data_IF_502050903654
#
_entry.id   IF_502050903654
#
_cell.length_a   1.000
_cell.length_b   1.000
_cell.length_c   1.000
_cell.angle_alpha   90.00
_cell.angle_beta   90.00
_cell.angle_gamma   90.00
#
_symmetry.space_group_name_H-M   'P 1'
#
loop_
_entity.id
_entity.type
_entity.pdbx_description
1 polymer ?
#
# COMPACT_ATOMS: atom_id res chain seq x y z
N UNK A 1 -16.55 -6.43 -9.27
CA UNK A 1 -15.46 -6.47 -8.14
C UNK A 1 -14.73 -5.03 -8.39
N UNK A 2 -14.69 -4.38 -7.20
CA UNK A 2 -14.15 -3.13 -7.23
C UNK A 2 -12.42 -3.42 -7.61
N UNK A 3 -12.12 -2.45 -7.86
CA UNK A 3 -10.29 -2.25 -8.45
C UNK A 3 -10.41 -2.24 -6.73
N UNK A 4 -8.52 -2.38 -7.05
CA UNK A 4 -7.39 -2.04 -6.01
C UNK A 4 -7.54 -0.60 -5.45
N UNK A 5 -7.62 -0.20 -4.35
CA UNK A 5 -7.16 1.01 -3.59
C UNK A 5 -5.77 1.80 -3.43
N UNK A 6 -5.15 2.73 -4.07
CA UNK A 6 -4.10 3.43 -3.78
C UNK A 6 -3.93 4.12 -1.95
N UNK A 7 -2.97 3.98 -1.73
CA UNK A 7 -2.41 5.03 -0.43
C UNK A 7 -0.71 5.64 -0.85
N UNK A 8 -1.03 6.88 -0.40
CA UNK A 8 -0.39 8.08 -1.16
C UNK A 8 1.31 8.06 0.21
N UNK A 9 2.25 7.38 0.36
CA UNK A 9 3.28 7.80 1.11
C UNK A 9 4.34 8.36 1.26
N UNK A 10 4.77 9.53 2.19
CA UNK A 10 5.89 10.38 2.17
C UNK A 10 7.10 9.10 3.03
N UNK A 11 7.15 8.42 2.15
CA UNK A 11 8.31 7.93 3.04
C UNK A 11 8.99 7.32 1.98
N UNK A 12 10.26 6.49 2.24
CA UNK A 12 11.03 6.02 1.45
C UNK A 12 10.77 4.28 1.32
N UNK A 13 11.02 3.38 0.26
CA UNK A 13 10.25 1.92 0.16
C UNK A 13 11.12 1.33 1.19
N UNK A 14 12.07 1.74 1.60
CA UNK A 14 12.61 0.44 2.67
C UNK A 14 11.96 0.99 3.93
N UNK A 15 11.73 2.22 4.63
CA UNK A 15 10.81 2.33 5.70
C UNK A 15 9.49 2.06 5.35
N UNK A 16 8.96 2.27 4.50
CA UNK A 16 7.43 1.78 4.41
C UNK A 16 7.33 -0.05 4.59
N UNK A 17 8.12 -0.88 3.72
CA UNK A 17 8.49 -1.98 3.90
C UNK A 17 8.87 -2.02 4.84
N UNK A 18 9.75 -1.53 6.07
CA UNK A 18 9.73 -1.93 7.57
C UNK A 18 8.77 -1.63 8.06
N UNK A 19 7.89 -0.85 7.69
CA UNK A 19 6.38 -1.08 8.60
C UNK A 19 5.77 -2.37 8.14
N UNK A 20 5.56 -2.22 6.82
CA UNK A 20 4.76 -3.62 6.04
C UNK A 20 4.61 -5.05 6.86
N UNK A 21 6.34 -5.14 7.04
CA UNK A 21 7.01 -6.35 8.42
C UNK A 21 7.06 -6.21 9.50
N UNK A 22 6.75 -5.08 10.10
CA UNK A 22 6.10 -5.01 11.23
C UNK A 22 4.92 -5.12 11.78
N UNK A 23 3.76 -5.01 11.09
CA UNK A 23 2.35 -5.62 10.90
C UNK A 23 1.90 -6.62 10.57
N UNK A 24 3.65 -7.71 10.23
CA UNK A 24 3.33 -8.82 9.89
C UNK A 24 3.20 -9.59 8.56
N UNK A 25 3.24 -8.70 7.44
CA UNK A 25 2.85 -8.71 6.00
C UNK A 25 3.98 -8.98 5.69
N UNK A 26 3.94 -11.02 5.11
CA UNK A 26 4.88 -11.53 4.37
C UNK A 26 5.25 -10.88 3.02
N UNK A 27 6.76 -10.97 2.44
CA UNK A 27 7.04 -9.67 1.31
C UNK A 27 7.58 -11.23 0.17
N UNK A 28 7.12 -10.90 -0.83
CA UNK A 28 7.51 -12.05 -2.19
C UNK A 28 8.85 -10.94 -3.40
N UNK A 29 10.09 -11.25 -2.53
CA UNK A 29 11.02 -10.99 -3.73
C UNK A 29 11.05 -10.63 -5.45
N UNK A 30 10.66 -10.07 -5.89
CA UNK A 30 10.48 -9.62 -7.00
C UNK A 30 10.78 -8.07 -7.15
N UNK A 31 11.19 -7.53 -8.38
CA UNK A 31 10.88 -6.18 -8.24
C UNK A 31 10.68 -4.88 -7.97
N UNK A 32 9.36 -5.56 -7.98
CA UNK A 32 8.25 -4.69 -7.03
C UNK A 32 8.13 -5.62 -5.69
N UNK A 33 7.67 -5.06 -4.37
CA UNK A 33 7.73 -5.26 -3.42
C UNK A 33 6.39 -5.55 -3.20
N UNK A 34 5.63 -6.84 -3.38
CA UNK A 34 4.89 -7.17 -2.90
C UNK A 34 4.65 -7.82 -1.15
N UNK A 35 3.27 -7.68 -0.66
CA UNK A 35 3.52 -8.07 0.83
C UNK A 35 1.95 -9.11 0.13
N UNK A 36 1.58 -9.81 1.50
CA UNK A 36 0.04 -10.43 1.43
C UNK A 36 -0.17 -10.49 2.61
N UNK A 37 -1.08 -9.66 3.02
CA UNK A 37 -1.65 -9.30 4.37
C UNK A 37 -3.28 -10.44 4.04
N UNK A 38 -3.02 -10.84 5.10
CA UNK A 38 -4.30 -12.02 5.43
C UNK A 38 -4.89 -12.31 3.81
N UNK A 39 -6.13 -11.66 3.42
CA UNK A 39 -6.69 -12.00 2.08
C UNK A 39 -6.64 -10.94 0.95
N UNK A 40 -5.78 -10.09 1.42
CA UNK A 40 -4.84 -8.68 0.29
C UNK A 40 -3.63 -8.78 -0.16
N UNK A 41 -3.46 -8.60 -1.31
CA UNK A 41 -2.11 -7.68 -1.45
C UNK A 41 -2.00 -6.85 -1.98
N UNK A 42 -0.99 -5.95 -1.47
CA UNK A 42 -0.12 -4.78 -1.57
C UNK A 42 1.25 -4.61 -2.36
N UNK A 43 0.86 -3.86 -3.47
CA UNK A 43 2.12 -3.52 -4.04
C UNK A 43 2.97 -2.34 -3.87
N UNK A 44 3.97 -2.30 -3.78
CA UNK A 44 4.70 -0.96 -3.53
C UNK A 44 5.31 -0.70 -4.66
N UNK A 45 5.47 0.89 -5.26
CA UNK A 45 6.00 1.52 -6.24
C UNK A 45 6.60 2.84 -5.42
N UNK A 46 7.71 2.89 -6.38
CA UNK A 46 8.70 4.37 -5.33
C UNK A 46 8.94 5.19 -6.29
N UNK A 47 8.76 6.52 -6.35
CA UNK A 47 8.97 7.61 -6.92
C UNK A 47 10.36 8.53 -6.04
N UNK A 48 11.64 8.23 -6.63
CA UNK A 48 12.45 8.92 -5.56
C UNK A 48 13.16 10.33 -5.81
N UNK A 49 12.40 10.91 -6.78
CA UNK A 49 12.60 12.52 -6.74
C UNK A 49 11.40 13.43 -6.06
N UNK A 50 10.19 12.59 -5.68
CA UNK A 50 9.11 13.43 -4.87
C UNK A 50 9.28 12.42 -3.64
N UNK A 51 10.28 11.79 -3.18
CA UNK A 51 10.19 10.84 -2.06
C UNK A 51 8.68 10.34 -1.87
N UNK A 52 8.21 9.69 -2.53
CA UNK A 52 6.55 8.93 -2.91
C UNK A 52 6.38 7.28 -2.91
N UNK A 53 5.82 6.96 -2.25
CA UNK A 53 5.83 5.57 -1.97
C UNK A 53 4.27 5.39 -2.03
N UNK A 54 3.85 4.76 -3.28
CA UNK A 54 2.42 4.28 -3.43
C UNK A 54 2.42 3.19 -2.98
N UNK A 55 1.32 2.80 -2.51
CA UNK A 55 0.66 1.49 -2.16
C UNK A 55 -0.57 1.02 -2.57
N UNK A 56 -0.58 0.41 -3.79
CA UNK A 56 -1.94 -0.79 -4.24
C UNK A 56 -2.55 -1.68 -3.31
N UNK A 57 -3.67 -1.72 -2.93
CA UNK A 57 -3.97 -2.29 -1.97
C UNK A 57 -5.30 -3.19 -2.63
N UNK A 58 -5.10 -4.67 -2.96
CA UNK A 58 -6.04 -5.08 -3.75
C UNK A 58 -6.62 -6.17 -3.11
N UNK A 59 -7.75 -6.89 -2.88
CA UNK A 59 -8.45 -7.72 -2.21
C UNK A 59 -10.44 -7.39 -1.57
N UNK A 60 -10.57 -8.11 -0.74
CA UNK A 60 -12.15 -8.09 -0.25
C UNK A 60 -12.07 -6.68 0.30
N UNK A 61 -13.02 -5.60 0.56
CA UNK A 61 -13.03 -4.45 1.07
C UNK A 61 -11.77 -3.64 0.99
N UNK A 62 -11.01 -3.65 -0.30
CA UNK A 62 -9.90 -2.81 -0.47
C UNK A 62 -9.92 -1.74 0.43
N UNK A 63 -10.98 -0.70 0.12
CA UNK A 63 -10.96 0.51 0.51
C UNK A 63 -10.94 0.59 2.21
N UNK A 64 -11.49 0.11 3.02
CA UNK A 64 -11.70 0.18 4.31
C UNK A 64 -10.11 -0.81 4.77
N UNK A 65 -9.90 -1.63 4.41
CA UNK A 65 -8.34 -2.12 4.50
C UNK A 65 -7.06 -1.03 3.92
N UNK A 66 -7.46 -0.11 3.03
CA UNK A 66 -6.20 0.89 3.08
C UNK A 66 -6.40 2.22 3.75
N UNK A 67 -7.76 2.50 4.09
CA UNK A 67 -7.96 3.55 5.19
C UNK A 67 -7.49 2.88 6.42
N UNK A 68 -7.76 1.55 7.13
CA UNK A 68 -6.74 1.22 7.95
C UNK A 68 -5.20 1.37 7.78
N UNK A 69 -4.37 0.83 6.48
CA UNK A 69 -3.52 0.59 6.80
C UNK A 69 -2.88 1.72 6.72
N UNK A 70 -3.63 3.15 6.27
CA UNK A 70 -3.14 4.49 5.90
C UNK A 70 -2.87 4.67 7.59
N UNK A 71 -3.62 4.55 8.32
CA UNK A 71 -3.60 4.99 10.00
C UNK A 71 -2.42 4.08 10.53
N UNK A 72 -2.14 2.75 10.22
CA UNK A 72 -1.18 2.14 10.84
C UNK A 72 0.40 2.83 10.22
N UNK A 73 0.46 3.11 9.15
CA UNK A 73 1.34 3.94 8.67
C UNK A 73 1.91 4.92 9.49
N UNK A 74 0.87 5.78 9.74
CA UNK A 74 1.02 6.91 10.49
C UNK A 74 1.59 6.96 11.68
N UNK A 75 1.02 6.24 12.31
CA UNK A 75 1.63 5.57 13.54
C UNK A 75 3.18 4.86 13.89
N UNK A 76 3.32 4.27 12.60
CA UNK A 76 4.62 4.17 12.47
C UNK A 76 5.55 5.35 11.65
N UNK A 77 5.59 6.69 11.89
CA UNK A 77 5.93 7.25 11.19
C UNK A 77 6.09 7.60 9.84
N UNK A 78 5.43 7.30 8.98
CA UNK A 78 5.16 7.35 7.77
C UNK A 78 3.98 7.89 7.35
N UNK A 79 4.39 9.10 6.88
CA UNK A 79 3.07 10.41 6.60
C UNK A 79 2.29 9.93 5.40
N UNK A 80 1.07 9.84 5.26
CA UNK A 80 -0.19 9.62 4.54
C UNK A 80 -0.26 10.84 3.81
N UNK A 81 -0.46 11.01 2.50
CA UNK A 81 -0.95 12.35 1.73
C UNK A 81 -2.45 11.85 1.24
N UNK A 82 -3.13 10.54 0.90
CA UNK A 82 -4.25 10.37 1.21
C UNK A 82 -4.54 8.74 0.88
N UNK A 83 -5.58 8.50 0.99
CA UNK A 83 -6.20 7.34 0.41
C UNK A 83 -7.29 7.76 -0.98
N UNK A 84 -7.36 7.20 -1.88
CA UNK A 84 -7.69 7.22 -3.28
C UNK A 84 -8.85 6.35 -3.05
N UNK A 85 -10.16 6.64 -4.09
CA UNK A 85 -10.88 5.67 -4.25
C UNK A 85 -10.70 4.79 -4.88
N UNK A 86 -11.19 3.44 -4.79
CA UNK A 86 -11.04 1.91 -6.06
C UNK A 86 -10.69 2.46 -7.20
N UNK A 87 -9.63 2.16 -7.75
CA UNK A 87 -9.93 2.23 -9.00
C UNK A 87 -11.07 1.67 -9.86
N UNK A 88 -11.57 2.42 -11.11
CA UNK A 88 -12.98 1.06 -11.54
C UNK A 88 -12.16 0.41 -12.53
N UNK A 89 -12.38 -0.87 -12.31
CA UNK A 89 -11.83 -1.97 -13.26
C UNK A 89 -12.54 -1.49 -14.67
N UNK A 90 -12.14 -1.00 -15.48
CA UNK A 90 -12.95 -1.04 -16.79
C UNK A 90 -11.93 -2.17 -17.40
N UNK A 91 -13.31 -2.88 -17.44
CA UNK A 91 -13.27 -4.40 -18.32
C UNK A 91 -12.70 -3.89 -19.55
N UNK A 92 -11.43 -4.22 -20.36
CA UNK A 92 -10.53 -4.55 -21.34
C UNK A 92 -11.01 -5.34 -21.97
#
# INVERSE_FOLDING_TARGET
MSGPTLILVRASLDTVRSALLALGAPAQNRRSVAFDYDDHLILLDHEREEFLTTAAVGGPNAFATASWLAHQLEDFGCPVDGVLPPLDVVSA
#
